data_IF_840849978506
#
_entry.id   IF_840849978506
#
_cell.length_a   1.000
_cell.length_b   1.000
_cell.length_c   1.000
_cell.angle_alpha   90.00
_cell.angle_beta   90.00
_cell.angle_gamma   90.00
#
_symmetry.space_group_name_H-M   'P 1'
#
loop_
_entity.id
_entity.type
_entity.pdbx_description
1 polymer ?
#
# COMPACT_ATOMS: atom_id res chain seq x y z
N UNK A 1 -5.46 11.30 -8.80
CA UNK A 1 -6.20 10.10 -8.72
C UNK A 1 -6.74 9.82 -9.93
N UNK A 2 -7.12 8.55 -9.89
CA UNK A 2 -8.06 8.01 -11.08
C UNK A 2 -8.54 6.26 -10.74
N UNK A 3 -9.64 6.33 -10.78
CA UNK A 3 -9.89 4.57 -10.45
C UNK A 3 -10.21 3.95 -11.80
N UNK A 4 -9.25 2.81 -11.42
CA UNK A 4 -8.82 2.52 -13.03
C UNK A 4 -9.85 0.97 -12.78
N UNK A 5 -10.10 0.42 -11.79
CA UNK A 5 -11.16 -0.51 -11.65
C UNK A 5 -12.20 -0.82 -10.30
N UNK A 6 -13.21 -1.53 -10.52
CA UNK A 6 -13.93 -2.15 -9.49
C UNK A 6 -13.16 -3.77 -10.08
N UNK A 7 -12.56 -4.58 -8.79
CA UNK A 7 -12.26 -6.09 -9.05
C UNK A 7 -12.98 -6.99 -8.37
N UNK A 8 -14.29 -6.52 -7.71
CA UNK A 8 -14.99 -7.35 -6.90
C UNK A 8 -15.08 -8.54 -7.92
N UNK A 9 -15.03 -9.65 -7.49
CA UNK A 9 -15.46 -11.32 -7.93
C UNK A 9 -15.16 -12.33 -6.97
N UNK A 10 -15.55 -13.02 -7.41
CA UNK A 10 -15.23 -14.84 -6.82
C UNK A 10 -13.47 -14.75 -6.43
N UNK A 11 -12.64 -14.35 -7.60
CA UNK A 11 -11.26 -14.51 -7.34
C UNK A 11 -10.85 -13.21 -6.23
N UNK A 12 -11.76 -12.02 -6.05
CA UNK A 12 -11.05 -10.89 -5.42
C UNK A 12 -11.12 -11.70 -3.60
N UNK A 13 -12.66 -12.45 -3.53
CA UNK A 13 -13.03 -12.47 -2.08
C UNK A 13 -11.21 -13.71 -1.95
N UNK A 14 -11.38 -14.58 -2.60
CA UNK A 14 -10.45 -15.75 -2.48
C UNK A 14 -9.01 -15.04 -1.75
N UNK A 15 -8.85 -13.84 -2.86
CA UNK A 15 -7.97 -12.67 -2.23
C UNK A 15 -8.01 -12.35 -0.95
N UNK A 16 -9.12 -11.82 -0.34
CA UNK A 16 -9.44 -10.93 0.64
C UNK A 16 -9.09 -12.22 2.04
N UNK A 17 -9.71 -13.19 1.42
CA UNK A 17 -9.27 -15.00 2.53
C UNK A 17 -8.24 -15.17 2.82
N UNK A 18 -6.87 -15.51 1.39
CA UNK A 18 -5.83 -15.28 1.44
C UNK A 18 -5.22 -14.42 2.61
N UNK A 19 -5.12 -13.45 2.13
CA UNK A 19 -4.84 -12.44 3.28
C UNK A 19 -5.35 -12.18 4.74
N UNK A 20 -6.13 -12.33 4.57
CA UNK A 20 -6.63 -12.58 6.10
C UNK A 20 -5.82 -13.82 6.90
N UNK A 21 -5.69 -15.11 6.21
CA UNK A 21 -5.68 -16.14 6.58
C UNK A 21 -3.98 -16.09 6.82
N UNK A 22 -3.11 -15.88 5.65
CA UNK A 22 -1.78 -16.31 5.11
C UNK A 22 -1.03 -14.70 5.45
N UNK A 23 -1.24 -13.81 5.37
CA UNK A 23 -0.79 -12.40 5.42
C UNK A 23 -0.81 -11.86 6.99
N UNK A 24 -2.31 -12.03 7.02
CA UNK A 24 -2.60 -10.65 8.60
C UNK A 24 -1.96 -11.63 9.49
N UNK A 25 -1.52 -13.11 9.84
CA UNK A 25 -0.82 -12.95 11.23
C UNK A 25 0.61 -13.34 10.88
N UNK A 26 1.32 -13.08 9.64
CA UNK A 26 2.61 -12.27 9.35
C UNK A 26 3.10 -10.68 9.56
N UNK A 27 2.16 -9.70 9.81
CA UNK A 27 2.36 -8.39 9.62
C UNK A 27 2.80 -8.13 10.99
N UNK A 28 3.50 -6.93 10.99
CA UNK A 28 3.74 -5.96 12.13
C UNK A 28 3.23 -4.83 12.09
N UNK A 29 3.54 -4.65 13.72
CA UNK A 29 2.87 -3.25 14.33
C UNK A 29 3.98 -2.40 13.38
N UNK A 30 3.21 -1.10 12.80
CA UNK A 30 3.90 -0.43 11.78
C UNK A 30 4.96 0.78 13.35
N UNK A 31 5.74 1.09 12.67
CA UNK A 31 6.82 1.90 13.51
C UNK A 31 6.43 3.38 13.31
N UNK A 32 5.67 3.57 11.92
CA UNK A 32 5.77 4.99 11.28
C UNK A 32 5.07 5.83 12.25
N UNK A 33 5.00 6.72 12.26
CA UNK A 33 4.26 8.50 12.82
C UNK A 33 3.18 8.16 12.34
N UNK A 34 3.05 8.02 11.24
CA UNK A 34 2.33 8.65 9.69
C UNK A 34 0.87 7.52 10.00
N UNK A 35 1.70 6.20 10.60
CA UNK A 35 0.11 5.33 10.50
C UNK A 35 0.07 4.44 11.52
N UNK A 36 -0.53 4.82 12.72
CA UNK A 36 -1.00 4.60 14.28
C UNK A 36 -1.92 3.39 14.25
N UNK A 37 -1.35 2.34 14.76
CA UNK A 37 -2.55 1.17 14.50
C UNK A 37 -2.28 0.73 13.63
N UNK A 38 -1.76 0.59 12.79
CA UNK A 38 -1.70 -0.18 11.53
C UNK A 38 -0.25 -1.39 11.50
N UNK A 39 -1.26 -2.87 10.88
CA UNK A 39 -0.01 -3.92 10.98
C UNK A 39 0.51 -3.44 9.16
N UNK A 40 1.49 -3.91 9.01
CA UNK A 40 1.88 -3.87 8.12
C UNK A 40 2.96 -5.40 7.85
N UNK A 41 2.47 -5.71 6.23
CA UNK A 41 3.83 -6.86 5.70
C UNK A 41 4.40 -6.06 4.24
N UNK A 42 5.34 -5.67 4.27
CA UNK A 42 6.14 -6.09 3.05
C UNK A 42 6.12 -6.91 1.92
N UNK A 43 5.86 -7.19 0.82
CA UNK A 43 5.79 -7.76 -0.30
C UNK A 43 7.22 -7.72 -1.58
N UNK A 44 7.35 -8.69 -1.91
CA UNK A 44 8.87 -8.93 -3.19
C UNK A 44 10.03 -7.85 -2.49
N UNK A 45 9.52 -6.73 -2.62
CA UNK A 45 11.29 -6.16 -1.63
C UNK A 45 10.66 -5.28 -0.96
N UNK A 46 11.69 -4.75 0.38
CA UNK A 46 11.40 -3.61 1.59
C UNK A 46 12.83 -2.69 1.14
N UNK A 47 12.35 -1.61 0.81
CA UNK A 47 12.83 -0.34 0.60
C UNK A 47 13.31 0.17 1.91
N UNK A 48 14.23 -0.21 2.04
CA UNK A 48 15.35 0.68 3.04
C UNK A 48 15.16 2.18 2.91
N UNK A 49 14.60 2.97 4.11
CA UNK A 49 14.23 4.52 4.19
C UNK A 49 15.20 5.34 4.76
N UNK A 50 16.89 4.93 4.58
CA UNK A 50 17.42 5.30 5.52
C UNK A 50 18.52 6.64 4.10
N UNK A 51 19.32 7.26 4.52
CA UNK A 51 20.45 7.94 3.39
C UNK A 51 20.87 7.41 2.08
N UNK A 52 20.91 6.25 2.33
CA UNK A 52 21.55 5.31 0.67
C UNK A 52 20.36 4.22 0.70
N UNK A 53 20.43 3.81 -0.32
CA UNK A 53 19.42 2.91 -1.12
C UNK A 53 19.82 1.83 -0.69
N UNK A 54 18.83 1.15 -0.08
CA UNK A 54 19.20 -0.26 0.60
C UNK A 54 17.65 -1.45 -0.15
N UNK A 55 17.94 -2.54 -0.41
CA UNK A 55 16.68 -3.62 -0.38
C UNK A 55 16.87 -4.53 0.65
N UNK A 56 15.67 -4.79 0.78
CA UNK A 56 15.83 -6.39 1.54
C UNK A 56 14.55 -7.19 0.90
N UNK A 57 14.84 -8.27 0.78
CA UNK A 57 14.05 -9.19 0.11
C UNK A 57 12.91 -9.19 1.35
N UNK A 58 11.46 -9.06 1.34
CA UNK A 58 10.55 -9.37 1.31
C UNK A 58 9.21 -10.38 1.38
N UNK A 59 8.28 -11.10 1.79
CA UNK A 59 7.90 -11.82 1.44
C UNK A 59 7.20 -12.01 0.46
N UNK A 60 7.09 -13.60 -0.17
CA UNK A 60 6.55 -13.46 -1.70
C UNK A 60 6.21 -14.55 -1.63
N UNK A 61 5.49 -15.07 -2.69
CA UNK A 61 4.72 -16.65 -3.12
C UNK A 61 4.50 -16.25 -4.79
N UNK A 62 4.58 -17.39 -5.70
CA UNK A 62 4.12 -17.16 -6.70
C UNK A 62 2.81 -17.36 -6.92
N UNK A 63 1.43 -17.23 -6.06
CA UNK A 63 0.00 -16.90 -6.00
C UNK A 63 0.21 -15.45 -6.10
N UNK A 64 0.65 -14.55 -4.74
CA UNK A 64 0.65 -13.50 -4.64
C UNK A 64 1.35 -12.50 -5.79
N UNK A 65 2.80 -13.04 -6.33
CA UNK A 65 3.77 -12.41 -7.78
C UNK A 65 2.40 -12.24 -8.49
N UNK A 66 1.98 -13.46 -9.21
CA UNK A 66 0.87 -13.39 -10.06
C UNK A 66 -0.21 -11.98 -10.34
N UNK A 67 -0.84 -12.25 -8.74
CA UNK A 67 -1.75 -11.13 -8.67
C UNK A 67 -0.99 -10.06 -8.58
N UNK A 68 0.40 -9.64 -7.80
CA UNK A 68 0.76 -7.91 -7.80
C UNK A 68 0.75 -7.46 -9.26
N UNK A 69 1.11 -8.28 -10.20
CA UNK A 69 1.74 -8.52 -11.66
C UNK A 69 0.84 -8.16 -12.26
N UNK A 70 -0.70 -8.40 -12.35
CA UNK A 70 -1.87 -8.56 -12.96
C UNK A 70 -2.41 -7.32 -12.40
N UNK A 71 -2.38 -6.94 -11.09
CA UNK A 71 -3.13 -5.29 -10.78
C UNK A 71 -1.96 -4.44 -11.07
N UNK A 72 -0.64 -4.48 -10.75
CA UNK A 72 0.53 -3.26 -11.81
C UNK A 72 1.47 -4.25 -12.14
N UNK A 73 1.11 -3.85 -13.95
CA UNK A 73 2.53 -4.48 -14.29
C UNK A 73 3.80 -4.04 -14.17
N UNK A 74 5.31 -4.50 -13.60
CA UNK A 74 6.21 -4.14 -13.05
C UNK A 74 6.67 -3.78 -12.13
N UNK A 75 5.50 -3.80 -10.82
CA UNK A 75 5.75 -3.47 -9.97
C UNK A 75 6.53 -4.40 -9.49
N UNK A 76 8.12 -3.68 -8.70
CA UNK A 76 9.10 -4.56 -7.48
C UNK A 76 8.88 -4.45 -5.94
N UNK A 77 8.34 -3.41 -5.66
CA UNK A 77 7.64 -3.12 -4.07
C UNK A 77 6.43 -3.11 -3.97
N UNK A 78 5.53 -3.76 -2.67
CA UNK A 78 4.30 -3.67 -2.14
C UNK A 78 4.06 -3.55 -1.08
N UNK A 79 3.18 -3.38 -0.38
CA UNK A 79 2.87 -3.31 0.96
C UNK A 79 1.42 -3.62 1.58
N UNK A 80 1.08 -4.78 2.00
CA UNK A 80 0.02 -4.66 2.78
C UNK A 80 -0.22 -4.16 4.07
N UNK A 81 -1.55 -3.86 4.22
CA UNK A 81 -1.46 -3.15 5.90
C UNK A 81 -3.01 -3.39 6.19
N UNK A 82 -3.42 -3.89 7.49
CA UNK A 82 -4.21 -4.26 7.72
C UNK A 82 -4.79 -3.40 9.45
N UNK A 83 -6.13 -2.77 9.15
CA UNK A 83 -6.84 -1.87 9.86
C UNK A 83 -7.70 -2.55 10.55
N UNK A 84 -7.48 -4.07 11.86
CA UNK A 84 -8.12 -4.56 12.48
C UNK A 84 -8.21 -4.03 13.32
N UNK A 85 -9.58 -4.73 14.71
CA UNK A 85 -9.60 -4.26 16.07
C UNK A 85 -8.52 -5.56 16.18
N UNK A 86 -7.82 -5.18 16.82
CA UNK A 86 -7.42 -6.33 17.42
C UNK A 86 -8.38 -5.72 19.24
N UNK A 87 -8.87 -6.29 19.92
CA UNK A 87 -9.41 -6.55 21.10
C UNK A 87 -8.61 -5.15 22.01
N UNK A 88 -9.23 -4.47 22.31
CA UNK A 88 -9.13 -3.02 23.06
C UNK A 88 -8.08 -1.67 22.60
N UNK A 89 -8.06 -1.89 20.80
CA UNK A 89 -7.51 -0.74 20.13
C UNK A 89 -9.02 0.17 19.68
N UNK A 90 -9.23 1.24 20.23
CA UNK A 90 -10.46 2.32 19.97
C UNK A 90 -9.72 2.57 18.05
N UNK A 91 -10.83 2.38 17.63
CA UNK A 91 -10.87 2.24 15.77
C UNK A 91 -9.84 3.10 14.62
N UNK A 92 -9.07 4.13 15.92
CA UNK A 92 -8.20 4.89 15.22
C UNK A 92 -7.51 4.43 13.65
N UNK A 93 -7.63 3.59 13.51
CA UNK A 93 -6.51 3.11 12.14
C UNK A 93 -6.43 4.29 11.00
N UNK A 94 -5.83 4.64 10.82
CA UNK A 94 -5.81 5.65 10.19
C UNK A 94 -3.69 6.33 9.69
N UNK A 95 -3.86 6.37 8.69
CA UNK A 95 -3.06 7.06 7.87
C UNK A 95 -2.90 8.49 7.64
N UNK A 96 -1.84 8.89 8.36
CA UNK A 96 -1.77 10.62 8.25
C UNK A 96 -1.54 10.95 6.74
N UNK A 97 -1.51 12.10 6.83
CA UNK A 97 -1.15 12.37 5.53
C UNK A 97 0.55 12.86 5.29
N UNK A 98 0.81 12.46 4.16
CA UNK A 98 1.93 11.95 3.66
C UNK A 98 2.37 11.95 2.43
N UNK A 99 3.75 12.09 1.80
CA UNK A 99 4.45 11.62 0.25
C UNK A 99 5.05 10.29 0.06
N UNK A 100 5.07 9.42 -0.48
CA UNK A 100 5.88 8.17 -0.92
C UNK A 100 6.89 8.99 -1.75
N UNK A 101 7.67 9.87 -1.24
CA UNK A 101 8.97 10.39 -1.36
C UNK A 101 10.30 9.86 -1.61
N UNK A 102 10.68 8.45 -1.10
CA UNK A 102 11.80 8.31 -0.86
C UNK A 102 12.32 6.60 -2.08
N UNK A 103 11.19 6.04 -1.86
CA UNK A 103 11.84 5.07 -2.94
C UNK A 103 11.15 4.73 -4.01
N UNK A 104 10.32 5.21 -3.94
CA UNK A 104 9.22 4.96 -4.90
C UNK A 104 9.34 5.73 -6.60
N UNK A 105 8.77 5.28 -7.36
CA UNK A 105 8.73 5.96 -8.85
C UNK A 105 7.51 7.39 -8.66
N UNK A 106 6.86 7.48 -9.42
CA UNK A 106 6.04 8.80 -9.39
C UNK A 106 4.39 7.99 -9.25
N UNK A 107 3.84 6.63 -9.69
CA UNK A 107 2.34 6.28 -9.71
C UNK A 107 2.70 4.92 -8.61
N UNK A 108 1.95 5.13 -8.16
CA UNK A 108 1.55 4.05 -7.10
C UNK A 108 0.14 3.61 -7.56
N UNK A 109 -0.30 1.83 -7.20
CA UNK A 109 -1.70 1.61 -7.48
C UNK A 109 -1.99 0.87 -6.01
N UNK A 110 -3.22 1.53 -5.82
CA UNK A 110 -3.59 0.94 -4.76
C UNK A 110 -5.05 -0.22 -4.58
N UNK A 111 -5.31 -1.43 -4.55
CA UNK A 111 -6.69 -1.68 -4.16
C UNK A 111 -7.09 -1.81 -2.33
N UNK A 112 -8.68 -1.52 -2.50
CA UNK A 112 -8.91 -1.61 -1.13
C UNK A 112 -9.80 -2.91 -0.80
N UNK A 113 -8.99 -3.23 0.41
CA UNK A 113 -9.51 -4.89 0.45
C UNK A 113 -10.59 -4.46 1.67
N UNK A 114 -11.54 -6.08 1.31
CA UNK A 114 -12.23 -6.28 2.55
C UNK A 114 -13.37 -5.01 3.32
N UNK A 115 -13.40 -4.07 3.87
CA UNK A 115 -13.71 -2.92 4.17
C UNK A 115 -14.17 -1.78 3.54
N UNK A 116 -14.82 -0.93 3.63
CA UNK A 116 -14.57 0.61 3.04
C UNK A 116 -13.49 1.45 3.65
N UNK A 117 -13.10 2.96 3.05
CA UNK A 117 -11.81 3.30 3.55
C UNK A 117 -12.45 4.72 2.80
N UNK A 118 -12.26 5.84 3.66
CA UNK A 118 -11.72 6.99 3.03
C UNK A 118 -10.43 7.48 2.61
N UNK A 119 -10.01 7.98 1.72
CA UNK A 119 -8.54 8.37 0.82
C UNK A 119 -8.90 9.66 0.73
N UNK A 120 -7.98 10.40 1.33
CA UNK A 120 -7.80 12.13 1.19
C UNK A 120 -6.65 12.38 -0.05
N UNK A 121 -6.33 12.84 -1.02
CA UNK A 121 -5.64 12.83 -2.01
C UNK A 121 -5.25 14.84 -2.62
N UNK A 122 -4.55 15.37 -2.40
CA UNK A 122 -4.08 16.76 -3.04
C UNK A 122 -4.30 16.55 -4.57
N UNK A 123 -4.50 17.32 -5.21
CA UNK A 123 -4.52 17.94 -6.52
C UNK A 123 -3.65 18.94 -6.83
N UNK A 124 -2.53 18.77 -5.90
CA UNK A 124 -1.12 19.42 -6.09
C UNK A 124 -0.18 18.78 -5.45
N UNK A 125 0.75 18.78 -6.63
CA UNK A 125 2.09 18.36 -6.00
C UNK A 125 2.96 18.86 -5.12
N UNK A 126 3.39 20.24 -5.23
CA UNK A 126 3.73 21.08 -4.13
C UNK A 126 2.59 21.75 -3.17
N UNK A 127 1.47 21.65 -3.06
CA UNK A 127 0.22 22.35 -2.16
C UNK A 127 0.62 21.22 -1.09
N UNK A 128 1.06 21.90 0.06
CA UNK A 128 1.01 21.11 1.72
C UNK A 128 -0.18 21.64 2.36
N UNK A 129 -1.25 22.80 1.79
CA UNK A 129 -2.48 22.48 2.27
C UNK A 129 -3.38 21.50 2.50
N UNK A 130 -3.50 21.04 3.40
CA UNK A 130 -4.47 20.04 3.91
C UNK A 130 -6.08 20.16 3.39
N UNK A 131 -6.22 21.32 3.50
CA UNK A 131 -7.81 21.31 3.41
C UNK A 131 -8.23 21.83 1.63
N UNK A 132 -6.82 21.97 0.65
CA UNK A 132 -7.44 21.52 -0.84
C UNK A 132 -7.02 19.71 -0.90
N UNK A 133 -7.19 19.37 -0.33
CA UNK A 133 -7.24 17.90 -0.13
C UNK A 133 -8.74 17.48 -0.94
N UNK A 134 -8.92 16.68 -1.44
CA UNK A 134 -10.66 16.06 -2.06
C UNK A 134 -10.58 14.26 -1.13
N UNK A 135 -11.48 13.98 -0.40
CA UNK A 135 -11.94 12.59 0.04
C UNK A 135 -12.56 12.02 -0.51
N UNK A 136 -12.26 10.94 -1.12
CA UNK A 136 -12.90 9.97 -1.74
C UNK A 136 -13.45 8.79 -1.04
N UNK A 137 -14.38 8.29 -0.91
CA UNK A 137 -14.76 6.88 -0.14
C UNK A 137 -14.46 5.71 -1.52
N UNK A 138 -13.43 4.79 -0.77
CA UNK A 138 -13.60 3.69 -1.76
C UNK A 138 -14.43 2.60 -0.86
N UNK A 139 -14.78 2.14 -2.03
CA UNK A 139 -15.44 0.72 -1.52
C UNK A 139 -14.31 -0.96 -1.48
N UNK A 140 -14.61 -1.98 -0.96
CA UNK A 140 -13.82 -3.22 -1.64
C UNK A 140 -13.93 -3.57 -3.12
N UNK A 141 -12.80 -3.82 -3.38
CA UNK A 141 -12.44 -3.98 -4.70
C UNK A 141 -12.52 -2.93 -5.71
N UNK A 142 -12.09 -1.49 -4.99
CA UNK A 142 -11.34 -0.66 -5.93
C UNK A 142 -10.27 -0.36 -6.00
N UNK A 143 -9.59 -0.34 -7.02
CA UNK A 143 -8.23 -0.20 -7.51
C UNK A 143 -8.06 1.13 -7.99
N UNK A 144 -7.05 1.80 -7.66
CA UNK A 144 -7.18 3.27 -7.90
C UNK A 144 -5.30 3.69 -8.52
N UNK A 145 -5.40 4.32 -8.83
CA UNK A 145 -3.78 4.88 -9.71
C UNK A 145 -3.86 6.44 -8.93
N UNK A 146 -2.38 6.48 -8.28
CA UNK A 146 -2.19 7.83 -8.12
C UNK A 146 -0.75 8.34 -8.21
N UNK A 147 -0.43 9.55 -8.38
CA UNK A 147 0.78 10.15 -8.33
C UNK A 147 0.92 10.31 -6.77
N UNK A 148 2.12 9.17 -6.38
CA UNK A 148 2.24 9.60 -4.38
C UNK A 148 3.07 10.55 -4.09
N UNK A 149 3.99 11.24 -5.09
CA UNK A 149 4.38 12.43 -4.97
C UNK A 149 3.44 13.59 -4.29
N UNK A 150 2.06 13.75 -4.68
CA UNK A 150 1.34 14.53 -4.14
C UNK A 150 0.95 13.68 -2.64
N UNK A 151 0.55 15.10 -1.42
CA UNK A 151 -0.18 14.59 -0.25
C UNK A 151 -1.27 13.89 -0.36
N UNK A 152 -1.12 12.61 0.11
CA UNK A 152 -2.25 11.28 0.60
C UNK A 152 -2.27 10.90 1.87
N UNK A 153 -3.22 10.59 2.29
CA UNK A 153 -3.75 9.84 3.37
C UNK A 153 -4.53 8.59 3.31
N UNK A 154 -4.92 8.30 4.11
CA UNK A 154 -6.82 6.81 4.61
C UNK A 154 -6.67 7.55 6.30
N UNK A 155 -7.94 8.40 5.77
CA UNK A 155 -8.34 9.65 6.99
C UNK A 155 -9.70 8.45 7.76
N UNK A 156 -9.67 7.47 7.11
CA UNK A 156 -10.55 6.28 7.83
C UNK A 156 -10.45 5.65 7.36
N UNK A 157 -11.04 4.04 8.25
CA UNK A 157 -10.79 2.65 7.69
C UNK A 157 -11.99 1.80 8.71
N UNK A 158 -12.61 1.10 7.83
CA UNK A 158 -13.16 0.56 8.88
C UNK A 158 -13.24 -0.78 9.24
N UNK A 159 -13.19 -1.25 10.28
CA UNK A 159 -12.50 -2.47 10.67
C UNK A 159 -12.42 -3.44 10.02
N UNK A 160 -11.37 -4.37 10.18
CA UNK A 160 -11.24 -5.42 9.20
C UNK A 160 -10.43 -5.06 7.17
N UNK A 161 -10.49 -3.78 7.42
CA UNK A 161 -10.07 -3.35 6.19
C UNK A 161 -8.83 -3.88 5.74
N UNK A 162 -8.37 -3.90 4.90
CA UNK A 162 -6.87 -3.94 4.40
C UNK A 162 -6.92 -3.40 3.57
N UNK A 163 -5.48 -2.66 2.62
CA UNK A 163 -5.35 -2.17 1.26
C UNK A 163 -3.74 -3.14 1.31
N UNK A 164 -3.31 -3.42 -0.03
CA UNK A 164 -2.52 -3.71 -1.20
C UNK A 164 -2.30 -2.42 -1.44
N UNK A 165 -0.90 -1.51 -1.44
CA UNK A 165 -0.42 -0.29 -2.19
C UNK A 165 0.57 -0.81 -3.08
N UNK A 166 0.89 -0.60 -4.40
CA UNK A 166 1.73 -0.95 -4.94
C UNK A 166 2.38 -0.17 -5.54
N UNK A 167 4.59 -0.27 -5.91
CA UNK A 167 4.99 0.79 -6.64
C UNK A 167 5.87 0.12 -7.54
N UNK A 168 6.48 1.01 -8.21
CA UNK A 168 7.32 0.71 -8.95
C UNK A 168 8.54 1.77 -8.62
N UNK A 169 9.80 0.80 -8.28
CA UNK A 169 10.88 1.47 -7.63
C UNK A 169 11.70 2.62 -8.29
N UNK A 170 12.08 3.26 -7.52
CA UNK A 170 13.09 4.64 -8.41
C UNK A 170 14.48 3.59 -9.13
N UNK A 171 15.18 4.12 -10.04
CA UNK A 171 16.50 4.05 -11.16
C UNK A 171 17.06 3.27 -10.42
N UNK A 172 17.43 4.34 -8.93
CA UNK A 172 18.91 3.84 -8.42
C UNK A 172 18.23 2.99 -7.59
N UNK A 173 17.00 2.35 -6.55
CA UNK A 173 16.61 1.16 -5.87
C UNK A 173 16.64 -0.11 -7.09
N UNK A 174 15.97 -0.09 -8.51
CA UNK A 174 15.91 -1.06 -9.33
C UNK A 174 17.28 -1.20 -9.73
N UNK A 175 18.23 -1.06 -9.77
CA UNK A 175 19.73 -1.43 -9.79
C UNK A 175 20.30 -2.21 -8.97
N UNK A 176 19.66 -2.10 -7.61
CA UNK A 176 20.30 -3.24 -6.90
C UNK A 176 19.27 -4.43 -6.82
N UNK A 177 18.12 -4.72 -7.16
CA UNK A 177 17.63 -6.03 -7.79
C UNK A 177 18.31 -6.41 -8.41
N UNK A 178 18.68 -6.12 -9.94
CA UNK A 178 19.73 -6.80 -10.65
C UNK A 178 20.86 -7.03 -10.30
N UNK A 179 21.42 -6.43 -9.80
CA UNK A 179 22.74 -6.93 -8.82
C UNK A 179 22.68 -8.06 -7.93
N UNK A 180 21.17 -8.28 -7.68
CA UNK A 180 20.84 -9.58 -6.55
C UNK A 180 21.20 -11.08 -7.42
N UNK A 181 20.35 -10.22 -8.51
CA UNK A 181 19.96 -11.85 -9.23
C UNK A 181 21.44 -12.29 -10.19
N UNK A 182 22.92 -11.52 -10.41
CA UNK A 182 24.15 -11.86 -10.25
C UNK A 182 24.61 -12.55 -10.17
N UNK A 183 24.59 -13.32 -8.62
CA UNK A 183 24.97 -13.99 -7.79
C UNK A 183 24.10 -15.45 -7.70
#
# INVERSE_FOLDING_TARGET
MKLVANVQSEAYEQFCQYCQTMLVPMMQSDVSKYAPNRYRLWLLQEPYLGSQPRLKRAYNDPYLDRIIQWLYPGCNTALISYHGQIEHINSDARINHHRDTSFASNLARMINLGNVSHFSYSLYRRNNDLDACTTFLLNPGDLIEFDCKHIHACTYAAPGRMSLVMWQLKPNYQRLITNQQSF
#
